data_IF_382165407124
#
_entry.id   IF_382165407124
#
_cell.length_a   1.000
_cell.length_b   1.000
_cell.length_c   1.000
_cell.angle_alpha   90.00
_cell.angle_beta   90.00
_cell.angle_gamma   90.00
#
_symmetry.space_group_name_H-M   'P 1'
#
loop_
_entity.id
_entity.type
_entity.pdbx_description
1 polymer ?
#
# COMPACT_ATOMS: atom_id res chain seq x y z
N UNK A 1 25.14 61.27 2.47
CA UNK A 1 25.05 59.97 0.84
C UNK A 1 25.05 59.00 1.79
N UNK A 2 26.48 58.25 1.80
CA UNK A 2 27.19 56.58 2.39
C UNK A 2 26.06 56.18 3.27
N UNK A 3 25.57 56.53 4.24
CA UNK A 3 25.18 56.30 5.35
C UNK A 3 23.67 55.75 5.36
N UNK A 4 23.11 56.57 4.22
CA UNK A 4 22.00 56.71 3.53
C UNK A 4 21.37 55.64 2.98
N UNK A 5 22.41 54.62 2.00
CA UNK A 5 22.49 53.78 1.29
C UNK A 5 22.16 52.59 1.70
N UNK A 6 23.14 52.57 3.13
CA UNK A 6 23.52 51.55 4.16
C UNK A 6 22.41 51.31 4.99
N UNK A 7 21.25 52.35 5.28
CA UNK A 7 20.10 52.05 6.24
C UNK A 7 19.08 51.30 4.81
N UNK A 8 19.22 52.27 3.71
CA UNK A 8 17.94 51.32 2.67
C UNK A 8 18.40 49.85 2.85
N UNK A 9 19.78 49.77 2.45
CA UNK A 9 20.62 48.26 1.83
C UNK A 9 19.60 47.13 3.31
N UNK A 10 20.35 47.35 4.56
CA UNK A 10 19.98 46.66 5.84
C UNK A 10 18.06 46.43 6.07
N UNK A 11 17.59 47.61 5.38
CA UNK A 11 16.21 47.28 5.77
C UNK A 11 15.67 46.65 4.37
N UNK A 12 15.94 46.45 3.56
CA UNK A 12 15.32 45.75 2.12
C UNK A 12 16.08 44.16 2.54
N UNK A 13 16.76 44.13 3.56
CA UNK A 13 17.53 42.52 3.54
C UNK A 13 16.59 42.03 4.74
N UNK A 14 15.89 42.67 5.92
CA UNK A 14 15.26 42.64 6.46
C UNK A 14 13.79 42.14 6.16
N UNK A 15 13.37 42.59 5.11
CA UNK A 15 11.61 42.33 4.65
C UNK A 15 12.04 40.94 3.92
N UNK A 16 13.18 40.63 3.02
CA UNK A 16 13.38 39.59 2.68
C UNK A 16 14.05 38.34 3.70
N UNK A 17 13.95 38.60 4.68
CA UNK A 17 13.97 37.23 5.65
C UNK A 17 12.92 36.92 6.61
N UNK A 18 12.47 38.43 6.74
CA UNK A 18 10.44 37.53 7.34
C UNK A 18 9.48 37.46 5.98
N UNK A 19 10.03 37.33 4.65
CA UNK A 19 8.95 36.71 3.79
C UNK A 19 9.52 35.38 3.38
N UNK A 20 10.56 35.10 4.08
CA UNK A 20 10.93 33.44 4.26
C UNK A 20 10.79 32.72 4.94
N UNK A 21 10.53 34.11 6.50
CA UNK A 21 10.27 33.31 7.85
C UNK A 21 8.72 33.05 7.64
N UNK A 22 7.86 33.28 6.43
CA UNK A 22 6.29 32.45 6.92
C UNK A 22 5.79 31.18 6.27
N UNK A 23 7.04 30.15 6.16
CA UNK A 23 6.94 28.84 5.83
C UNK A 23 6.32 27.98 6.63
N UNK A 24 6.36 28.20 7.91
CA UNK A 24 5.23 27.24 9.16
C UNK A 24 3.83 27.27 8.15
N UNK A 25 2.80 26.96 7.52
CA UNK A 25 1.75 26.23 7.31
C UNK A 25 1.47 25.92 8.91
N UNK A 26 1.06 26.52 9.93
CA UNK A 26 0.19 25.75 10.75
C UNK A 26 -0.66 25.10 9.87
N UNK A 27 -0.85 24.24 10.97
CA UNK A 27 -2.02 23.31 10.04
C UNK A 27 -3.05 23.27 10.25
N UNK A 28 -3.89 23.78 8.85
CA UNK A 28 -5.09 23.29 8.43
C UNK A 28 -5.20 21.80 9.10
N UNK A 29 -6.66 21.91 10.34
CA UNK A 29 -6.81 20.33 10.51
C UNK A 29 -7.39 19.44 9.42
N UNK A 30 -6.40 19.06 8.95
CA UNK A 30 -6.41 18.03 7.10
C UNK A 30 -7.50 16.83 7.76
N UNK A 31 -8.39 17.07 7.90
CA UNK A 31 -9.72 16.41 8.12
C UNK A 31 -10.11 15.03 6.84
N UNK A 32 -9.41 15.29 5.63
CA UNK A 32 -8.94 14.42 4.80
C UNK A 32 -8.72 13.25 4.89
N UNK A 33 -8.47 12.07 5.06
CA UNK A 33 -7.78 11.50 4.49
C UNK A 33 -8.24 10.23 3.45
N UNK A 34 -7.24 9.91 2.33
CA UNK A 34 -6.76 9.46 1.29
C UNK A 34 -6.20 7.93 1.03
N UNK A 35 -7.36 6.67 0.50
CA UNK A 35 -6.92 5.79 0.87
C UNK A 35 -6.95 4.93 -0.64
N UNK A 36 -6.19 4.40 -0.86
CA UNK A 36 -5.44 4.03 -2.19
C UNK A 36 -6.24 2.03 -1.87
N UNK A 37 -7.46 1.86 -2.18
CA UNK A 37 -7.90 0.50 -1.86
C UNK A 37 -7.68 -1.05 -2.90
N UNK A 38 -8.10 -1.55 -3.12
CA UNK A 38 -8.54 -3.04 -3.58
C UNK A 38 -10.28 -2.47 -4.17
N UNK A 39 -11.05 -2.90 -5.51
CA UNK A 39 -12.11 -3.15 -5.55
C UNK A 39 -12.96 -3.43 -4.45
N UNK A 40 -12.93 -4.60 -4.38
CA UNK A 40 -13.24 -5.53 -3.24
C UNK A 40 -12.45 -6.72 -1.90
N UNK A 41 -12.49 -6.99 -1.39
CA UNK A 41 -14.01 -6.00 -0.49
C UNK A 41 -13.37 -5.13 0.07
N UNK A 42 -12.24 -4.20 -0.09
CA UNK A 42 -11.22 -3.29 0.62
C UNK A 42 -12.27 -2.20 0.47
N UNK A 43 -12.25 -1.29 -0.97
CA UNK A 43 -12.99 -0.11 -0.63
C UNK A 43 -14.93 -0.48 -0.30
N UNK A 44 -15.23 -1.57 -0.84
CA UNK A 44 -16.10 -1.98 0.01
C UNK A 44 -16.72 -1.53 1.56
N UNK A 45 -15.68 -2.41 2.17
CA UNK A 45 -15.05 -2.21 3.68
C UNK A 45 -15.07 -0.54 4.28
N UNK A 46 -14.56 0.13 3.35
CA UNK A 46 -13.75 1.58 3.42
C UNK A 46 -15.16 2.29 3.21
N UNK A 47 -15.96 2.10 2.34
CA UNK A 47 -16.98 3.10 2.00
C UNK A 47 -18.42 2.47 2.87
N UNK A 48 -18.53 1.19 3.81
CA UNK A 48 -19.16 0.86 5.44
C UNK A 48 -18.15 1.73 6.06
N UNK A 49 -17.14 2.14 6.42
CA UNK A 49 -16.40 2.65 7.47
C UNK A 49 -16.55 4.18 7.37
N UNK A 50 -16.73 5.36 6.19
CA UNK A 50 -16.80 6.22 5.61
C UNK A 50 -18.20 7.30 6.43
N UNK A 51 -18.98 6.66 6.77
CA UNK A 51 -20.08 7.60 7.78
C UNK A 51 -19.99 7.36 9.17
N UNK A 52 -18.87 6.33 9.57
CA UNK A 52 -17.92 6.09 10.84
C UNK A 52 -17.13 7.26 10.86
N UNK A 53 -16.31 7.44 10.28
CA UNK A 53 -15.26 8.77 9.69
C UNK A 53 -15.80 10.25 10.25
N UNK A 54 -16.96 10.20 9.48
CA UNK A 54 -17.50 11.32 8.77
C UNK A 54 -18.61 11.98 10.34
N UNK A 55 -18.83 10.91 11.42
CA UNK A 55 -19.28 11.24 12.64
C UNK A 55 -18.02 11.94 13.69
N UNK A 56 -17.13 11.10 13.16
CA UNK A 56 -15.68 11.90 14.10
C UNK A 56 -15.05 13.14 13.33
N UNK A 57 -15.46 13.82 12.24
CA UNK A 57 -15.35 14.94 11.43
C UNK A 57 -14.19 14.27 10.89
N UNK A 58 -13.60 13.18 10.09
CA UNK A 58 -12.85 12.76 8.94
C UNK A 58 -13.64 12.62 7.98
N UNK A 59 -13.33 13.75 6.41
CA UNK A 59 -13.76 13.01 5.24
C UNK A 59 -12.51 11.70 4.89
N UNK A 60 -13.60 10.43 4.22
CA UNK A 60 -12.97 9.91 3.76
C UNK A 60 -12.95 9.67 2.24
N UNK A 61 -11.97 9.73 0.96
CA UNK A 61 -11.63 9.64 -0.23
C UNK A 61 -10.91 8.64 -0.54
N UNK A 62 -11.65 7.80 -0.73
CA UNK A 62 -11.03 6.39 -1.74
C UNK A 62 -10.73 6.29 -2.99
N UNK A 63 -9.51 6.04 -3.02
CA UNK A 63 -9.02 5.65 -4.31
C UNK A 63 -8.86 4.24 -4.91
N UNK A 64 -10.18 4.05 -5.95
CA UNK A 64 -10.35 2.09 -6.12
C UNK A 64 -8.66 2.02 -7.20
N UNK A 65 -8.19 1.29 -6.47
CA UNK A 65 -6.79 0.78 -7.60
C UNK A 65 -6.65 -0.78 -7.72
N UNK A 66 -6.51 -0.87 -9.31
CA UNK A 66 -6.89 -2.32 -9.66
C UNK A 66 -5.58 -3.34 -10.02
N UNK A 67 -4.22 -2.69 -9.06
CA UNK A 67 -3.22 -3.63 -9.60
C UNK A 67 -2.61 -3.44 -8.05
N UNK A 68 -1.56 -4.36 -7.38
CA UNK A 68 -0.94 -4.47 -6.81
C UNK A 68 0.61 -4.10 -6.34
N UNK A 69 0.91 -3.02 -7.61
CA UNK A 69 1.89 -2.15 -7.55
C UNK A 69 1.85 -0.64 -7.22
N UNK A 70 0.62 -0.02 -8.07
CA UNK A 70 0.63 1.27 -7.94
C UNK A 70 0.22 1.70 -5.75
N UNK A 71 -0.27 1.34 -5.03
CA UNK A 71 -0.86 1.76 -3.75
C UNK A 71 0.51 2.04 -2.90
N UNK A 72 1.78 0.89 -3.25
CA UNK A 72 2.48 1.00 -2.14
C UNK A 72 3.82 1.93 -2.85
N UNK A 73 3.70 2.25 -4.02
CA UNK A 73 4.63 3.89 -5.04
C UNK A 73 3.49 5.22 -4.45
N UNK A 74 2.54 4.91 -4.42
CA UNK A 74 1.45 6.24 -4.22
C UNK A 74 1.57 6.75 -2.70
N UNK A 75 1.65 5.57 -2.22
CA UNK A 75 1.63 5.79 -0.36
C UNK A 75 3.03 6.16 0.08
N UNK A 76 4.36 5.78 -1.11
CA UNK A 76 5.75 6.40 -0.36
C UNK A 76 5.91 7.66 -0.70
N UNK A 77 5.37 7.89 -1.97
CA UNK A 77 5.47 9.65 -2.59
C UNK A 77 4.61 10.57 -1.67
N UNK A 78 3.73 10.06 -0.61
CA UNK A 78 2.96 11.12 0.13
C UNK A 78 1.67 11.16 -1.11
N UNK A 79 1.50 10.66 -2.25
CA UNK A 79 0.35 11.13 -3.10
C UNK A 79 -0.97 10.38 -2.51
N UNK A 80 -0.86 9.40 -1.76
CA UNK A 80 -2.03 9.30 -0.39
C UNK A 80 -1.79 8.75 0.93
N UNK A 81 -2.88 9.12 2.06
CA UNK A 81 -2.23 8.95 3.39
C UNK A 81 -2.12 7.49 3.43
N UNK A 82 -3.18 6.36 2.90
CA UNK A 82 -2.95 4.92 3.82
C UNK A 82 -3.51 4.31 2.10
N UNK A 83 -3.17 3.05 2.20
CA UNK A 83 -3.50 2.30 1.42
C UNK A 83 -4.17 0.89 2.52
N UNK A 84 -4.62 -0.17 1.41
CA UNK A 84 -5.68 -0.59 1.90
C UNK A 84 -5.82 -1.73 0.89
N UNK A 85 -4.74 -2.75 0.80
CA UNK A 85 -4.81 -4.07 -0.53
C UNK A 85 -3.99 -5.77 0.15
N UNK A 86 -3.28 -5.42 1.37
CA UNK A 86 -1.99 -6.07 1.13
C UNK A 86 -2.11 -6.33 2.32
N UNK A 87 -0.93 -7.92 2.73
CA UNK A 87 -0.90 -8.70 3.90
C UNK A 87 0.55 -7.95 4.38
N UNK A 88 0.78 -8.35 5.29
CA UNK A 88 2.57 -8.28 6.25
C UNK A 88 3.41 -8.91 5.21
N UNK A 89 3.67 -10.12 4.73
CA UNK A 89 4.34 -10.90 3.96
C UNK A 89 4.94 -10.36 2.50
N UNK A 90 3.56 -9.31 1.61
CA UNK A 90 3.90 -8.65 0.58
C UNK A 90 4.28 -7.33 1.38
N UNK A 91 4.04 -6.70 2.15
CA UNK A 91 4.90 -5.18 2.24
C UNK A 91 6.17 -5.52 2.83
N UNK A 92 6.71 -6.53 3.47
CA UNK A 92 7.75 -7.04 3.81
C UNK A 92 8.70 -6.98 2.46
N UNK A 93 8.21 -8.03 1.40
CA UNK A 93 9.07 -8.21 0.22
C UNK A 93 8.87 -7.03 -0.49
N UNK A 94 8.15 -5.83 -0.76
CA UNK A 94 8.44 -4.16 -1.71
C UNK A 94 8.94 -3.29 -0.76
N UNK A 95 9.11 -3.67 0.29
CA UNK A 95 10.02 -2.40 1.56
C UNK A 95 11.16 -3.35 1.02
N UNK A 96 11.69 -4.42 0.99
CA UNK A 96 13.14 -5.03 1.23
C UNK A 96 13.45 -4.70 -0.45
N UNK A 97 12.21 -5.20 -1.56
CA UNK A 97 13.34 -5.26 -2.85
C UNK A 97 13.04 -3.46 -3.65
N UNK A 98 12.45 -2.74 -2.94
CA UNK A 98 11.83 -1.16 -3.77
C UNK A 98 12.78 0.01 -2.77
N UNK A 99 12.92 -0.53 -1.15
CA UNK A 99 13.22 0.68 -0.22
C UNK A 99 12.29 1.39 0.35
N UNK A 100 10.85 0.94 -0.23
CA UNK A 100 9.71 1.61 0.32
C UNK A 100 9.73 2.27 1.96
N UNK A 101 9.62 3.39 2.27
CA UNK A 101 9.65 4.07 3.81
C UNK A 101 8.24 3.57 4.29
N UNK A 102 7.07 2.78 4.10
CA UNK A 102 5.83 2.53 4.81
C UNK A 102 6.30 1.50 5.55
N UNK A 103 4.77 1.43 6.67
CA UNK A 103 4.78 0.82 8.01
C UNK A 103 3.16 0.33 7.55
N UNK A 104 3.16 -0.98 8.10
CA UNK A 104 1.71 -1.20 8.59
C UNK A 104 0.90 -0.61 9.84
N UNK A 105 -0.01 0.15 9.63
CA UNK A 105 -0.75 0.47 10.84
C UNK A 105 -1.72 -0.02 11.55
N UNK A 106 -2.08 -1.42 10.79
CA UNK A 106 -2.89 -2.35 11.79
C UNK A 106 -3.80 -3.59 11.10
N UNK A 107 -3.76 -4.79 11.73
CA UNK A 107 -4.63 -5.73 10.96
C UNK A 107 -5.67 -5.39 10.80
N UNK A 108 -6.94 -5.73 10.04
CA UNK A 108 -7.93 -5.22 9.56
C UNK A 108 -8.67 -6.81 9.21
N UNK A 109 -8.59 -7.67 8.14
CA UNK A 109 -8.85 -8.72 7.77
C UNK A 109 -8.59 -9.77 7.08
N UNK A 110 -8.84 -11.00 6.92
CA UNK A 110 -8.30 -11.98 6.60
C UNK A 110 -8.75 -12.80 5.23
N UNK A 111 -8.58 -13.09 3.88
CA UNK A 111 -9.26 -13.77 2.37
C UNK A 111 -8.41 -14.72 2.48
N UNK A 112 -9.35 -15.84 3.16
CA UNK A 112 -9.04 -17.29 2.62
C UNK A 112 -8.60 -17.66 1.63
N UNK A 113 -6.90 -18.51 0.99
CA UNK A 113 -6.57 -18.57 -0.33
C UNK A 113 -7.57 -19.87 -0.66
N UNK A 114 -8.00 -20.17 -2.02
CA UNK A 114 -8.90 -21.33 -2.72
C UNK A 114 -8.00 -21.45 -3.81
N UNK A 115 -8.11 -23.07 -4.63
CA UNK A 115 -8.17 -23.41 -5.95
C UNK A 115 -9.23 -22.97 -5.98
N UNK A 116 -9.17 -22.70 -7.63
CA UNK A 116 -11.14 -22.69 -8.57
C UNK A 116 -10.84 -23.12 -9.88
N UNK A 117 -11.41 -24.43 -10.18
CA UNK A 117 -11.82 -24.86 -11.63
C UNK A 117 -12.76 -24.67 -12.15
N UNK A 118 -12.90 -24.59 -13.05
CA UNK A 118 -14.38 -24.73 -13.80
C UNK A 118 -14.27 -25.69 -14.58
N UNK A 119 -13.25 -26.99 -14.62
CA UNK A 119 -13.39 -28.15 -15.46
C UNK A 119 -12.80 -29.44 -14.31
N UNK A 120 -12.81 -29.08 -13.14
CA UNK A 120 -12.36 -30.15 -12.04
C UNK A 120 -13.06 -29.89 -10.52
N UNK A 121 -13.39 -31.09 -9.92
CA UNK A 121 -14.32 -30.73 -8.85
C UNK A 121 -13.08 -31.05 -7.72
N UNK A 122 -12.23 -31.06 -8.00
CA UNK A 122 -11.41 -31.38 -6.59
C UNK A 122 -9.91 -31.44 -7.39
N UNK A 123 -8.85 -31.49 -6.39
CA UNK A 123 -7.51 -31.72 -6.66
C UNK A 123 -7.06 -33.19 -7.13
N UNK A 124 -7.62 -33.71 -6.63
CA UNK A 124 -7.73 -35.61 -6.72
C UNK A 124 -7.95 -35.92 -8.15
N UNK A 125 -8.67 -34.70 -9.39
CA UNK A 125 -9.39 -35.06 -10.25
C UNK A 125 -8.66 -34.64 -11.83
N UNK A 126 -7.63 -33.83 -11.11
CA UNK A 126 -6.33 -33.20 -11.95
C UNK A 126 -5.64 -34.53 -12.88
N UNK A 127 -5.35 -33.99 -13.99
CA UNK A 127 -4.80 -35.21 -15.35
C UNK A 127 -3.31 -34.96 -14.97
N UNK A 128 -2.45 -36.08 -15.41
CA UNK A 128 -0.92 -35.88 -15.09
C UNK A 128 -1.09 -34.42 -16.40
N UNK A 129 0.01 -33.36 -16.09
CA UNK A 129 0.62 -32.18 -17.12
C UNK A 129 -0.62 -31.29 -17.01
N UNK A 130 -1.48 -31.01 -16.36
CA UNK A 130 -2.50 -30.52 -15.94
C UNK A 130 -1.47 -29.00 -15.71
N UNK A 131 -2.42 -28.02 -16.52
CA UNK A 131 -2.08 -26.75 -16.00
C UNK A 131 -2.21 -25.96 -14.93
N UNK A 132 -1.44 -25.27 -14.22
CA UNK A 132 -2.70 -24.65 -13.31
C UNK A 132 -2.09 -23.35 -12.89
N UNK A 133 -2.66 -21.87 -13.32
CA UNK A 133 -2.55 -20.44 -12.79
C UNK A 133 -1.95 -19.94 -11.95
N UNK A 134 -0.97 -19.56 -11.07
CA UNK A 134 -0.85 -18.94 -9.90
C UNK A 134 -0.66 -17.48 -10.22
N UNK A 135 -0.95 -17.03 -8.58
CA UNK A 135 0.34 -15.48 -8.57
C UNK A 135 1.22 -15.74 -9.10
N UNK A 136 1.70 -14.06 -9.43
CA UNK A 136 3.56 -14.28 -9.82
C UNK A 136 4.04 -13.16 -8.56
N UNK A 137 3.19 -13.21 -7.73
CA UNK A 137 3.94 -12.91 -6.37
C UNK A 137 4.67 -13.59 -5.64
N UNK A 138 5.85 -13.67 -5.23
CA UNK A 138 6.54 -14.02 -4.69
C UNK A 138 6.45 -14.29 -3.43
N UNK A 139 6.02 -13.49 -2.46
CA UNK A 139 5.13 -13.20 -1.25
C UNK A 139 4.29 -14.74 -1.21
N UNK A 140 3.36 -14.98 -2.27
CA UNK A 140 1.99 -15.53 -2.35
C UNK A 140 2.97 -17.53 -2.69
N UNK A 141 3.98 -17.72 -3.58
CA UNK A 141 3.98 -18.63 -3.80
C UNK A 141 4.51 -19.99 -2.95
N UNK A 142 4.97 -19.31 -1.91
CA UNK A 142 4.74 -20.83 -0.94
C UNK A 142 3.08 -21.40 0.14
N UNK A 143 2.53 -20.09 -0.22
CA UNK A 143 1.14 -20.40 0.25
C UNK A 143 0.39 -21.06 -1.03
N UNK A 144 0.36 -20.85 -1.77
CA UNK A 144 -0.22 -21.58 -2.94
C UNK A 144 0.49 -23.35 -3.38
N UNK A 145 1.38 -23.10 -3.63
CA UNK A 145 2.19 -24.65 -3.83
C UNK A 145 1.69 -25.26 -2.62
N UNK A 146 1.43 -24.78 -1.51
CA UNK A 146 1.05 -25.62 -0.14
C UNK A 146 -0.07 -26.59 -0.61
N UNK A 147 -1.21 -26.11 -1.32
CA UNK A 147 -2.18 -26.74 -1.61
C UNK A 147 -2.40 -27.90 -2.72
N UNK A 148 -1.20 -28.02 -3.12
CA UNK A 148 -0.77 -29.42 -4.35
C UNK A 148 0.25 -29.92 -3.41
N UNK A 149 1.21 -29.78 -2.53
CA UNK A 149 1.74 -30.65 -1.67
C UNK A 149 0.89 -31.35 -0.96
N UNK A 150 -0.25 -30.65 0.00
CA UNK A 150 -0.81 -30.92 0.49
C UNK A 150 -1.51 -32.29 0.41
N UNK A 151 -1.97 -32.05 -1.48
CA UNK A 151 -2.59 -33.07 -1.80
C UNK A 151 -2.08 -33.62 -2.45
N UNK A 152 -1.04 -34.01 -2.14
CA UNK A 152 0.26 -35.21 -3.02
C UNK A 152 0.32 -35.39 -4.31
N UNK A 153 0.19 -33.73 -5.01
CA UNK A 153 0.41 -33.75 -6.20
C UNK A 153 1.68 -33.55 -6.69
N UNK A 154 3.11 -32.79 -6.00
CA UNK A 154 4.38 -32.27 -6.44
C UNK A 154 4.96 -32.51 -4.81
N UNK A 155 6.25 -32.50 -4.72
CA UNK A 155 7.29 -32.48 -4.06
C UNK A 155 7.90 -31.08 -4.04
N UNK A 156 8.01 -30.34 -2.89
CA UNK A 156 8.81 -29.41 -3.15
C UNK A 156 10.48 -30.52 -2.54
N UNK A 157 11.80 -30.02 -3.53
CA UNK A 157 12.74 -30.68 -3.03
C UNK A 157 13.32 -29.45 -2.57
N UNK A 158 14.03 -29.84 -1.03
CA UNK A 158 14.56 -29.24 -0.16
C UNK A 158 15.92 -28.61 -0.93
N UNK A 159 15.82 -27.17 -0.86
CA UNK A 159 17.18 -25.93 -1.44
C UNK A 159 18.11 -26.98 -0.80
N UNK A 160 19.20 -27.13 -1.49
CA UNK A 160 20.65 -27.38 -1.37
C UNK A 160 21.30 -26.20 -0.81
N UNK A 161 21.70 -26.00 0.39
CA UNK A 161 22.22 -24.93 0.61
C UNK A 161 24.08 -25.57 0.03
N UNK A 162 24.38 -24.49 -0.97
CA UNK A 162 25.76 -24.75 -1.83
C UNK A 162 25.84 -23.10 -1.10
#
# INVERSE_FOLDING_TARGET
>A
MKKLFGLILVLTFAVVLAACGNGSKSGSDDKKITVGASPAPHAEILEKAKPLLEKKGYELDIKTINDYTTPNKLLDKGEIDANYFQHTPYLNTEKKDKGYKIVSAGDVHLEPMAVYSKKYKSLKELPKGATVYVSNNPAEQGRFLKFFVDAGLIKIKKRRKN
#
